data_IF_378021836424
#
_entry.id   IF_378021836424
#
_cell.length_a   1.000
_cell.length_b   1.000
_cell.length_c   1.000
_cell.angle_alpha   90.00
_cell.angle_beta   90.00
_cell.angle_gamma   90.00
#
_symmetry.space_group_name_H-M   'P 1'
#
loop_
_entity.id
_entity.type
_entity.pdbx_description
1 polymer ?
#
# COMPACT_ATOMS: atom_id res chain seq x y z
N UNK A 1 -17.07 -14.51 12.26
CA UNK A 1 -16.01 -14.71 10.93
C UNK A 1 -14.92 -13.26 11.21
N UNK A 2 -14.10 -13.41 10.95
CA UNK A 2 -12.62 -12.39 11.12
C UNK A 2 -13.37 -10.72 10.15
N UNK A 3 -13.07 -10.00 10.34
CA UNK A 3 -13.40 -9.04 9.51
C UNK A 3 -12.00 -8.00 9.27
N UNK A 4 -12.06 -8.03 7.98
CA UNK A 4 -10.59 -7.64 7.34
C UNK A 4 -10.94 -5.84 7.29
N UNK A 5 -10.21 -4.59 7.75
CA UNK A 5 -10.49 -3.54 7.52
C UNK A 5 -9.09 -3.16 6.49
N UNK A 6 -9.31 -2.68 5.38
CA UNK A 6 -8.33 -1.63 4.78
C UNK A 6 -8.37 -0.22 5.45
N UNK A 7 -7.45 0.84 5.83
CA UNK A 7 -7.79 1.86 6.41
C UNK A 7 -6.98 2.78 5.25
N UNK A 8 -7.53 3.60 4.57
CA UNK A 8 -6.69 4.49 3.44
C UNK A 8 -6.47 6.14 4.40
N UNK A 9 -5.46 5.75 5.31
CA UNK A 9 -5.19 7.22 5.88
C UNK A 9 -4.54 8.30 5.03
N UNK A 10 -5.41 9.67 4.20
CA UNK A 10 -4.53 11.13 4.25
C UNK A 10 -4.58 11.78 5.27
N UNK A 11 -4.93 11.60 6.43
CA UNK A 11 -4.43 12.10 7.61
C UNK A 11 -3.12 12.61 7.60
N UNK A 12 -1.64 13.91 7.99
CA UNK A 12 -0.72 14.30 8.28
C UNK A 12 0.07 13.14 8.87
N UNK A 13 -0.61 12.10 9.40
CA UNK A 13 -0.43 11.41 10.80
C UNK A 13 0.98 10.93 10.84
N UNK A 14 1.56 11.05 11.94
CA UNK A 14 2.51 10.27 12.10
C UNK A 14 2.64 9.06 13.46
N UNK A 15 2.96 7.59 12.86
CA UNK A 15 3.49 6.70 13.89
C UNK A 15 4.11 7.21 14.92
N UNK A 16 4.53 7.37 16.15
CA UNK A 16 5.42 7.90 16.93
C UNK A 16 6.54 6.79 16.42
N UNK A 17 7.87 7.44 16.41
CA UNK A 17 9.19 6.90 15.87
C UNK A 17 9.23 6.87 14.80
N UNK A 18 8.14 6.52 13.64
CA UNK A 18 8.44 6.11 12.31
C UNK A 18 8.15 7.13 11.67
N UNK A 19 8.16 6.96 10.05
CA UNK A 19 8.20 8.09 9.01
C UNK A 19 7.11 9.22 8.98
N UNK A 20 7.27 10.42 9.09
CA UNK A 20 6.73 11.90 8.78
C UNK A 20 6.47 11.64 8.02
N UNK A 21 5.26 10.81 7.22
CA UNK A 21 4.89 11.73 5.44
C UNK A 21 4.52 12.69 5.17
N UNK A 22 4.72 13.64 4.46
CA UNK A 22 4.15 14.97 4.47
C UNK A 22 2.51 15.13 3.86
N UNK A 23 2.02 16.14 4.02
CA UNK A 23 0.56 15.70 4.22
C UNK A 23 -0.24 15.67 3.06
N UNK A 24 -0.73 14.95 2.52
CA UNK A 24 -1.52 14.73 1.00
C UNK A 24 -2.17 16.32 0.33
N UNK A 25 -2.48 17.05 1.11
CA UNK A 25 -2.93 18.12 0.60
C UNK A 25 -1.52 18.84 -0.27
N UNK A 26 -0.75 18.70 0.20
CA UNK A 26 0.50 19.55 0.04
C UNK A 26 0.94 18.77 -1.65
N UNK A 27 0.78 17.82 -1.83
CA UNK A 27 1.21 17.44 -3.17
C UNK A 27 -0.37 18.01 -4.60
N UNK A 28 -1.25 18.99 -4.05
CA UNK A 28 -1.87 19.93 -4.89
C UNK A 28 -2.06 21.32 -4.03
N UNK A 29 -0.30 21.86 -3.96
CA UNK A 29 -0.19 22.78 -3.66
C UNK A 29 -0.52 23.80 -4.60
N UNK A 30 -1.84 25.13 -4.12
CA UNK A 30 -2.20 26.21 -5.15
C UNK A 30 -1.13 26.69 -6.44
N UNK A 31 -1.87 26.57 -7.32
CA UNK A 31 -1.43 27.08 -8.77
C UNK A 31 -2.04 26.87 -10.08
N UNK A 32 -1.50 27.41 -11.14
CA UNK A 32 -2.34 27.17 -12.56
C UNK A 32 -2.39 25.67 -13.26
N UNK A 33 -2.77 25.50 -13.79
CA UNK A 33 -2.49 24.22 -14.08
C UNK A 33 -1.64 24.00 -15.65
N UNK A 34 -1.00 23.04 -16.25
CA UNK A 34 0.14 23.39 -16.77
C UNK A 34 0.08 21.79 -17.60
N UNK A 35 0.91 21.59 -18.58
CA UNK A 35 1.92 19.96 -18.80
C UNK A 35 2.03 19.14 -17.92
N UNK A 36 3.11 19.84 -17.12
CA UNK A 36 3.42 19.20 -16.09
C UNK A 36 2.60 18.70 -14.80
N UNK A 37 1.43 19.30 -14.19
CA UNK A 37 0.93 19.08 -12.97
C UNK A 37 -0.86 19.30 -13.41
N UNK A 38 -1.20 19.19 -14.50
CA UNK A 38 -3.01 18.86 -15.13
C UNK A 38 -3.31 17.63 -14.56
N UNK A 39 -2.53 16.68 -14.21
CA UNK A 39 -2.89 15.52 -13.58
C UNK A 39 -3.52 15.47 -11.98
N UNK A 40 -3.08 16.69 -11.17
CA UNK A 40 -3.94 17.03 -10.18
C UNK A 40 -4.90 18.00 -9.82
N UNK A 41 -5.66 18.61 -11.30
CA UNK A 41 -6.61 19.30 -11.87
C UNK A 41 -8.04 18.37 -11.61
N UNK A 42 -8.53 18.30 -10.47
CA UNK A 42 -9.15 16.86 -10.58
C UNK A 42 -11.10 17.64 -11.11
N UNK A 43 -11.55 18.89 -10.39
CA UNK A 43 -12.68 19.47 -11.09
C UNK A 43 -12.54 20.21 -13.02
N UNK A 44 -11.61 20.31 -13.06
CA UNK A 44 -11.52 20.79 -14.11
C UNK A 44 -11.34 22.15 -14.45
N UNK A 45 -10.94 23.00 -13.40
CA UNK A 45 -11.06 24.52 -13.37
C UNK A 45 -9.46 25.20 -13.48
N UNK A 46 -8.79 24.30 -13.94
CA UNK A 46 -7.39 24.80 -14.84
C UNK A 46 -6.58 25.41 -13.29
N UNK A 47 -6.81 25.32 -12.32
CA UNK A 47 -6.39 25.55 -10.91
C UNK A 47 -6.22 24.72 -9.96
N UNK A 48 -5.10 24.22 -9.67
CA UNK A 48 -4.72 22.94 -8.67
C UNK A 48 -5.18 23.81 -7.18
N UNK A 49 -6.02 23.03 -6.06
CA UNK A 49 -6.31 23.50 -4.84
C UNK A 49 -6.31 22.34 -3.71
N UNK A 50 -6.66 22.60 -2.82
CA UNK A 50 -7.36 21.39 -1.76
C UNK A 50 -8.38 20.93 -1.83
N UNK A 51 -8.77 21.26 -2.81
CA UNK A 51 -10.38 21.32 -3.19
C UNK A 51 -10.46 19.78 -3.98
N UNK A 52 -9.37 19.77 -5.04
CA UNK A 52 -8.99 18.67 -5.93
C UNK A 52 -8.22 17.76 -5.05
N UNK A 53 -7.66 17.93 -3.81
CA UNK A 53 -7.47 16.79 -3.18
C UNK A 53 -8.32 15.98 -2.45
N UNK A 54 -9.59 16.64 -1.91
CA UNK A 54 -10.44 16.32 -1.45
C UNK A 54 -11.17 14.98 -2.39
N UNK A 55 -11.31 15.83 -3.62
CA UNK A 55 -11.72 14.89 -4.75
C UNK A 55 -11.06 13.66 -4.94
N UNK A 56 -9.63 13.76 -5.46
CA UNK A 56 -8.75 12.66 -5.35
C UNK A 56 -8.71 11.73 -4.23
N UNK A 57 -9.02 11.88 -2.95
CA UNK A 57 -9.34 11.10 -1.91
C UNK A 57 -10.33 10.05 -2.42
N UNK A 58 -11.53 10.55 -2.65
CA UNK A 58 -12.74 9.68 -2.65
C UNK A 58 -12.51 9.02 -3.97
N UNK A 59 -11.56 9.00 -4.57
CA UNK A 59 -11.30 9.27 -6.77
C UNK A 59 -10.31 7.69 -6.09
N UNK A 60 -9.09 7.83 -5.25
CA UNK A 60 -7.98 6.94 -4.95
C UNK A 60 -8.92 5.66 -4.41
N UNK A 61 -9.78 6.44 -3.28
CA UNK A 61 -10.41 5.25 -2.54
C UNK A 61 -11.62 3.91 -3.38
N UNK A 62 -11.97 4.83 -3.94
CA UNK A 62 -13.00 3.96 -5.10
C UNK A 62 -12.07 2.99 -6.08
N UNK A 63 -10.90 3.50 -6.30
CA UNK A 63 -9.82 2.71 -7.54
C UNK A 63 -9.81 1.77 -6.28
N UNK A 64 -8.62 1.46 -5.49
CA UNK A 64 -8.31 0.66 -4.19
C UNK A 64 -9.48 -0.21 -4.25
N UNK A 65 -10.45 0.24 -3.74
CA UNK A 65 -11.87 -0.65 -4.04
C UNK A 65 -12.05 -1.69 -4.76
N UNK A 66 -12.21 -1.30 -6.30
CA UNK A 66 -12.08 -1.25 -7.38
C UNK A 66 -10.90 -2.31 -7.67
N UNK A 67 -9.71 -2.47 -7.18
CA UNK A 67 -8.55 -3.49 -6.93
C UNK A 67 -8.74 -4.90 -5.93
N UNK A 68 -9.33 -4.11 -5.15
CA UNK A 68 -9.58 -5.09 -4.12
C UNK A 68 -10.99 -6.18 -3.94
N UNK A 69 -11.78 -5.95 -5.27
CA UNK A 69 -12.83 -6.26 -5.22
C UNK A 69 -12.76 -8.28 -5.64
N UNK A 70 -12.08 -8.81 -6.02
CA UNK A 70 -12.13 -10.13 -5.90
C UNK A 70 -11.96 -10.76 -4.48
N UNK A 71 -11.38 -10.33 -3.72
CA UNK A 71 -11.62 -10.47 -2.57
C UNK A 71 -12.52 -10.50 -1.58
N UNK A 72 -12.91 -8.87 -2.03
CA UNK A 72 -14.58 -8.60 -1.31
C UNK A 72 -15.52 -9.19 -1.40
N UNK A 73 -15.86 -9.71 -2.76
CA UNK A 73 -16.56 -10.56 -2.98
C UNK A 73 -16.43 -12.00 -2.90
N UNK A 74 -15.18 -12.61 -2.12
CA UNK A 74 -14.75 -13.90 -1.50
C UNK A 74 -16.31 -14.25 -0.06
N UNK A 75 -17.12 -15.02 -0.34
CA UNK A 75 -18.08 -15.61 0.49
C UNK A 75 -17.14 -15.69 1.65
N UNK A 76 -15.68 -16.43 2.25
CA UNK A 76 -15.33 -16.76 3.41
C UNK A 76 -14.07 -15.76 3.72
N UNK A 77 -14.28 -14.06 2.88
CA UNK A 77 -13.18 -13.25 3.49
C UNK A 77 -14.46 -12.20 3.72
N UNK A 78 -14.30 -11.35 5.09
CA UNK A 78 -14.83 -10.27 4.92
C UNK A 78 -14.00 -9.25 5.07
N UNK A 79 -14.33 -8.44 3.89
CA UNK A 79 -13.31 -7.16 3.49
C UNK A 79 -13.77 -5.68 3.34
N UNK A 80 -13.75 -4.73 3.95
CA UNK A 80 -13.78 -3.28 4.21
C UNK A 80 -13.04 -2.76 3.76
N UNK A 81 -13.43 -1.72 2.86
CA UNK A 81 -12.07 -0.79 2.86
C UNK A 81 -12.58 0.67 3.11
N UNK A 82 -12.25 1.32 4.05
CA UNK A 82 -12.42 2.94 5.10
C UNK A 82 -11.45 3.89 4.41
N UNK A 83 -11.78 5.31 4.44
CA UNK A 83 -10.59 5.89 4.36
C UNK A 83 -10.91 6.86 5.11
N UNK A 84 -9.81 8.35 5.36
CA UNK A 84 -10.43 9.02 6.17
C UNK A 84 -10.67 10.32 5.03
N UNK A 85 -12.06 11.00 5.33
CA UNK A 85 -13.11 11.70 4.63
C UNK A 85 -11.91 13.33 4.44
N UNK A 86 -11.22 13.64 6.03
CA UNK A 86 -10.60 15.14 5.89
C UNK A 86 -8.98 15.33 5.79
N UNK A 87 -8.99 15.99 5.09
CA UNK A 87 -7.53 16.43 4.70
C UNK A 87 -6.81 17.74 5.24
N UNK A 88 -7.67 18.33 5.87
CA UNK A 88 -7.26 20.08 6.34
C UNK A 88 -7.23 19.87 8.08
N UNK A 89 -7.84 18.96 8.61
CA UNK A 89 -7.39 19.25 10.49
C UNK A 89 -6.28 18.52 10.75
N UNK A 90 -5.34 19.47 11.42
CA UNK A 90 -4.37 19.51 11.76
C UNK A 90 -4.74 19.07 13.44
N UNK A 91 -6.15 18.99 13.71
CA UNK A 91 -7.08 18.67 14.76
C UNK A 91 -7.30 17.02 15.02
N UNK A 92 -7.14 15.80 14.04
CA UNK A 92 -6.85 14.77 13.55
C UNK A 92 -5.77 13.93 13.55
N UNK A 93 -4.48 14.21 14.01
CA UNK A 93 -3.46 13.03 13.84
C UNK A 93 -4.69 11.83 14.49
N UNK A 94 -3.56 10.97 13.89
CA UNK A 94 -4.50 9.85 14.83
C UNK A 94 -5.36 8.55 14.44
N UNK A 95 -5.95 8.96 12.78
CA UNK A 95 -7.48 8.24 12.28
C UNK A 95 -7.35 6.75 12.22
N UNK A 96 -6.02 6.23 11.33
CA UNK A 96 -5.42 5.32 11.28
C UNK A 96 -5.03 4.71 12.32
N UNK A 97 -4.20 5.20 13.09
CA UNK A 97 -3.46 4.72 14.15
C UNK A 97 -4.65 4.11 15.19
N UNK A 98 -5.35 5.35 15.51
CA UNK A 98 -6.72 4.53 16.48
C UNK A 98 -7.00 3.37 15.74
N UNK A 99 -7.44 3.18 14.91
CA UNK A 99 -8.27 1.79 13.79
C UNK A 99 -7.07 1.04 14.08
N UNK A 100 -6.05 0.86 13.87
CA UNK A 100 -4.94 0.25 14.22
C UNK A 100 -4.90 -0.55 15.19
N UNK A 101 -5.13 0.55 16.39
CA UNK A 101 -5.06 0.27 18.46
C UNK A 101 -6.40 -0.42 18.44
N UNK A 102 -7.44 -0.25 17.80
CA UNK A 102 -8.86 -0.69 17.73
C UNK A 102 -8.84 -2.62 17.55
N UNK A 103 -8.17 -2.67 16.27
CA UNK A 103 -8.00 -4.15 15.60
C UNK A 103 -7.12 -4.71 16.56
N UNK A 104 -5.94 -4.40 16.79
CA UNK A 104 -4.96 -5.02 18.10
C UNK A 104 -5.59 -5.29 19.29
N UNK A 105 -6.51 -5.36 19.67
CA UNK A 105 -7.22 -5.24 20.76
C UNK A 105 -8.95 -5.82 20.83
N UNK A 106 -8.54 -6.18 19.11
CA UNK A 106 -10.23 -6.73 18.99
C UNK A 106 -9.96 -8.80 18.53
N UNK A 107 -10.95 -8.75 18.94
CA UNK A 107 -10.79 -10.90 18.85
C UNK A 107 -11.10 -11.53 17.07
N UNK A 108 -11.65 -10.43 16.56
CA UNK A 108 -12.77 -10.87 15.27
C UNK A 108 -12.46 -9.31 14.08
N UNK A 109 -11.43 -8.53 14.91
CA UNK A 109 -11.16 -7.78 13.34
C UNK A 109 -10.05 -7.88 13.57
N UNK A 110 -9.59 -7.39 12.01
CA UNK A 110 -7.90 -6.93 11.39
C UNK A 110 -8.08 -6.03 10.63
N UNK A 111 -6.81 -5.40 11.27
CA UNK A 111 -6.80 -3.83 10.77
C UNK A 111 -5.53 -4.08 9.70
N UNK A 112 -5.76 -3.03 8.65
CA UNK A 112 -4.24 -2.90 8.14
C UNK A 112 -4.19 -1.01 6.89
N UNK A 113 -3.14 -0.51 7.73
CA UNK A 113 -3.21 0.97 7.51
C UNK A 113 -2.00 1.53 6.87
N UNK A 114 -2.66 2.26 5.07
CA UNK A 114 -1.65 2.28 4.40
C UNK A 114 -1.92 3.88 4.76
N UNK A 115 -0.50 4.75 5.04
CA UNK A 115 -0.68 6.27 5.16
C UNK A 115 -0.48 6.90 3.70
N UNK A 116 -1.13 7.29 3.38
CA UNK A 116 -1.16 8.16 2.55
C UNK A 116 -0.54 9.77 2.26
N UNK A 117 0.62 9.84 2.21
CA UNK A 117 1.39 11.28 2.30
C UNK A 117 2.00 11.95 0.57
N UNK A 118 2.51 13.14 1.36
CA UNK A 118 3.34 13.77 -0.27
C UNK A 118 4.85 13.35 -0.11
N UNK A 119 5.86 13.26 0.86
CA UNK A 119 7.11 13.09 0.41
C UNK A 119 7.63 11.83 1.77
N UNK A 120 8.58 11.28 1.59
CA UNK A 120 9.21 10.67 2.41
C UNK A 120 10.00 11.82 3.14
N UNK A 121 10.17 11.64 4.53
CA UNK A 121 11.08 12.02 5.38
C UNK A 121 12.75 12.25 4.28
N UNK A 122 12.91 10.76 3.86
CA UNK A 122 14.34 11.34 3.03
C UNK A 122 14.52 11.20 1.96
N UNK A 123 15.08 12.24 0.85
CA UNK A 123 14.43 12.86 -0.54
C UNK A 123 15.47 11.52 -1.58
N UNK A 124 16.08 10.47 -1.20
CA UNK A 124 17.43 9.88 -1.92
C UNK A 124 17.17 8.59 -2.33
N UNK A 125 15.58 8.16 -2.16
CA UNK A 125 15.19 6.68 -2.84
C UNK A 125 14.12 7.17 -3.52
N UNK A 126 13.84 6.56 -4.61
CA UNK A 126 12.94 6.47 -5.61
C UNK A 126 11.72 5.57 -5.13
N UNK A 127 11.61 5.54 -3.99
CA UNK A 127 10.60 4.48 -3.59
C UNK A 127 9.11 5.27 -3.41
N UNK A 128 7.96 4.45 -4.16
CA UNK A 128 6.62 5.27 -4.06
C UNK A 128 5.99 4.82 -2.76
N UNK A 129 6.33 3.62 -2.12
CA UNK A 129 5.68 3.09 -1.23
C UNK A 129 7.00 2.39 -0.18
N UNK A 130 6.02 2.15 1.20
CA UNK A 130 7.11 1.20 2.02
C UNK A 130 5.73 0.29 2.73
N UNK A 131 6.24 -1.05 3.37
CA UNK A 131 5.08 -1.53 3.90
C UNK A 131 6.13 -2.23 4.90
N UNK A 132 5.19 -2.46 5.79
CA UNK A 132 6.74 -3.08 7.56
C UNK A 132 5.57 -4.68 7.38
N UNK A 133 6.00 -5.68 6.79
CA UNK A 133 5.57 -6.89 7.20
C UNK A 133 5.51 -7.50 8.37
N UNK A 134 4.97 -8.20 9.22
CA UNK A 134 4.97 -9.04 10.62
C UNK A 134 5.90 -10.04 10.25
N UNK A 135 6.40 -10.52 11.22
CA UNK A 135 6.91 -11.94 11.18
C UNK A 135 6.25 -12.94 11.03
N UNK A 136 7.05 -14.24 10.50
CA UNK A 136 6.23 -15.29 10.76
C UNK A 136 5.72 -15.56 11.78
N UNK A 137 4.14 -16.19 11.98
CA UNK A 137 3.49 -16.90 13.15
C UNK A 137 2.90 -15.65 14.24
N UNK A 138 3.47 -14.01 13.79
CA UNK A 138 3.32 -12.92 14.25
C UNK A 138 1.39 -11.97 14.24
N UNK A 139 1.16 -12.13 14.91
CA UNK A 139 -0.27 -11.32 14.88
C UNK A 139 -0.37 -9.98 15.21
N UNK A 140 0.31 -9.46 14.65
CA UNK A 140 0.46 -7.76 14.39
C UNK A 140 0.02 -7.12 13.00
N UNK A 141 -0.84 -6.29 13.68
CA UNK A 141 -1.49 -5.22 12.75
C UNK A 141 -0.77 -4.44 12.01
N UNK A 142 -0.33 -4.36 10.85
CA UNK A 142 0.71 -3.47 10.29
C UNK A 142 0.07 -2.43 9.04
N UNK A 143 1.07 -1.48 9.23
CA UNK A 143 1.08 -0.67 8.72
C UNK A 143 2.12 -0.29 7.06
N UNK A 144 1.26 0.37 6.16
CA UNK A 144 2.21 0.62 5.10
C UNK A 144 2.12 2.70 4.73
N UNK A 145 3.44 2.88 4.21
CA UNK A 145 2.79 4.06 3.53
C UNK A 145 3.38 4.29 2.07
N UNK A 146 2.43 5.56 1.64
CA UNK A 146 2.96 5.88 -0.11
C UNK A 146 2.88 7.26 -0.08
N UNK A 147 3.84 7.34 -0.83
CA UNK A 147 4.21 8.84 -0.89
C UNK A 147 3.47 9.84 -2.66
N UNK A 148 2.50 10.03 -2.24
CA UNK A 148 1.82 10.08 -3.38
C UNK A 148 2.60 11.94 -4.09
N UNK A 149 3.36 12.25 -3.61
CA UNK A 149 4.22 13.42 -4.32
C UNK A 149 5.66 12.41 -4.91
N UNK A 150 6.02 11.74 -4.42
CA UNK A 150 6.61 10.64 -5.31
C UNK A 150 6.26 10.29 -6.62
N UNK A 151 4.91 9.68 -6.73
CA UNK A 151 3.70 9.53 -7.58
C UNK A 151 3.65 10.92 -8.40
N UNK A 152 3.73 11.88 -8.05
CA UNK A 152 3.28 13.46 -8.69
C UNK A 152 4.46 13.65 -9.72
N UNK A 153 6.08 13.54 -9.21
CA UNK A 153 7.16 13.83 -9.16
C UNK A 153 7.07 12.47 -10.47
N UNK A 154 7.13 11.47 -10.73
CA UNK A 154 7.16 10.24 -11.56
C UNK A 154 6.25 10.49 -12.84
N UNK A 155 5.19 10.82 -12.65
CA UNK A 155 4.28 11.38 -13.59
C UNK A 155 4.96 12.90 -14.42
N UNK A 156 5.24 14.04 -13.49
CA UNK A 156 5.79 14.68 -13.92
C UNK A 156 7.25 14.73 -15.33
N UNK A 157 7.69 14.07 -14.40
CA UNK A 157 9.07 13.37 -15.63
C UNK A 157 8.78 13.15 -16.52
N UNK A 158 8.11 12.87 -17.07
CA UNK A 158 7.80 12.63 -18.52
C UNK A 158 7.78 10.88 -18.81
N UNK A 159 8.41 10.47 -18.10
CA UNK A 159 8.85 8.77 -18.14
C UNK A 159 7.76 7.95 -17.53
N UNK A 160 6.66 8.57 -17.35
CA UNK A 160 5.57 7.36 -17.68
C UNK A 160 4.97 7.11 -19.30
N UNK A 161 5.24 5.51 -18.80
CA UNK A 161 5.26 5.21 -20.20
C UNK A 161 4.24 4.65 -20.41
N UNK A 162 2.83 4.67 -19.70
CA UNK A 162 1.91 3.94 -20.05
C UNK A 162 0.81 5.38 -19.96
N UNK A 163 1.34 6.66 -20.45
CA UNK A 163 0.75 7.96 -20.44
C UNK A 163 -0.28 7.82 -21.83
N UNK A 164 -1.87 7.78 -22.16
CA UNK A 164 -1.93 7.94 -23.28
C UNK A 164 -1.37 8.77 -24.16
N UNK A 165 -1.70 8.87 -25.69
CA UNK A 165 -0.99 9.87 -26.53
C UNK A 165 -1.77 11.13 -26.45
N UNK A 166 -3.12 11.19 -25.13
CA UNK A 166 -3.24 12.42 -24.85
C UNK A 166 -2.54 12.61 -24.01
N UNK A 167 -2.72 14.12 -23.37
CA UNK A 167 -1.82 14.29 -22.18
C UNK A 167 -2.27 13.67 -20.44
N UNK A 168 -1.53 13.27 -19.97
CA UNK A 168 -1.75 12.61 -18.41
C UNK A 168 -3.20 13.61 -17.87
N UNK A 169 -3.58 13.14 -17.29
CA UNK A 169 -5.33 13.33 -16.35
C UNK A 169 -5.02 12.55 -15.03
N UNK A 170 -6.18 13.23 -14.79
CA UNK A 170 -6.42 13.01 -13.40
C UNK A 170 -6.69 11.32 -12.50
N UNK A 171 -7.08 10.27 -13.61
CA UNK A 171 -6.91 9.36 -13.60
C UNK A 171 -5.68 8.91 -13.81
N UNK A 172 -4.85 9.06 -13.99
CA UNK A 172 -3.29 8.51 -14.28
C UNK A 172 -2.99 8.63 -12.76
N UNK A 173 -2.95 9.74 -12.63
CA UNK A 173 -2.71 9.81 -10.94
C UNK A 173 -3.37 9.28 -10.02
N UNK A 174 -4.95 8.87 -9.75
CA UNK A 174 -5.57 7.96 -9.49
C UNK A 174 -4.85 6.93 -9.36
N UNK A 175 -4.97 6.10 -11.11
CA UNK A 175 -4.47 4.94 -10.84
C UNK A 175 -3.12 4.20 -10.16
N UNK A 176 -2.11 5.76 -10.35
CA UNK A 176 -0.69 5.22 -9.76
C UNK A 176 -0.59 5.08 -8.17
N UNK A 177 -1.45 5.90 -7.96
CA UNK A 177 -1.56 6.17 -6.22
C UNK A 177 -2.49 4.72 -5.88
N UNK A 178 -3.80 4.77 -6.65
CA UNK A 178 -4.36 3.33 -5.86
C UNK A 178 -3.92 1.60 -6.06
N UNK A 179 -2.63 1.98 -7.21
CA UNK A 179 -1.68 0.49 -8.22
C UNK A 179 -0.59 0.40 -6.61
N UNK A 180 0.31 1.90 -5.87
CA UNK A 180 0.94 1.89 -5.31
C UNK A 180 0.71 1.15 -3.53
N UNK A 181 -0.59 1.87 -3.50
CA UNK A 181 -0.87 1.01 -2.25
C UNK A 181 -1.73 -0.56 -2.15
N UNK A 182 -2.01 -0.38 -3.29
CA UNK A 182 -2.63 -2.25 -3.27
C UNK A 182 -0.84 -2.90 -3.47
N UNK A 183 -0.49 -2.21 -3.81
CA UNK A 183 1.19 -3.05 -4.41
C UNK A 183 1.42 -3.17 -2.88
N UNK A 184 1.53 -1.86 -1.82
CA UNK A 184 1.99 -2.02 -0.32
C UNK A 184 1.22 -3.20 0.19
N UNK A 185 -0.14 -2.77 0.36
CA UNK A 185 -0.91 -3.87 0.93
C UNK A 185 -0.85 -5.11 0.53
N UNK A 186 -0.60 -6.00 -0.29
CA UNK A 186 0.30 -6.74 -0.80
C UNK A 186 1.29 -7.20 -0.11
N UNK A 187 2.15 -6.39 0.42
CA UNK A 187 3.53 -6.73 0.85
C UNK A 187 2.81 -6.87 2.42
N UNK A 188 2.38 -6.32 2.82
CA UNK A 188 1.28 -6.32 4.44
C UNK A 188 0.56 -7.75 4.42
N UNK A 189 -0.11 -8.70 3.64
CA UNK A 189 -0.28 -9.81 3.26
C UNK A 189 0.84 -10.59 2.66
N UNK A 190 1.84 -10.09 2.68
CA UNK A 190 3.20 -11.38 2.34
C UNK A 190 3.45 -11.81 1.40
N UNK A 191 2.88 -11.00 0.29
CA UNK A 191 3.68 -11.24 -1.14
C UNK A 191 5.09 -10.35 -0.68
N UNK A 192 6.18 -11.15 -2.31
CA UNK A 192 7.02 -10.05 -2.20
C UNK A 192 6.84 -9.73 -3.74
N UNK A 193 7.96 -8.90 -4.36
CA UNK A 193 7.74 -8.86 -5.77
C UNK A 193 7.65 -9.37 -6.70
N UNK A 194 6.93 -9.08 -7.56
CA UNK A 194 7.60 -10.34 -9.09
C UNK A 194 8.78 -10.12 -9.51
N UNK A 195 9.26 -11.12 -9.84
CA UNK A 195 10.25 -11.36 -10.79
C UNK A 195 10.53 -10.57 -11.91
N UNK A 196 10.67 -9.22 -12.03
CA UNK A 196 11.02 -8.51 -13.17
C UNK A 196 12.46 -9.57 -14.16
N UNK A 197 12.22 -9.87 -15.39
CA UNK A 197 12.98 -11.10 -16.26
C UNK A 197 14.48 -10.48 -16.65
N UNK A 198 14.62 -9.01 -16.22
CA UNK A 198 16.12 -8.09 -16.56
C UNK A 198 17.54 -9.29 -15.74
N UNK A 199 16.97 -9.55 -14.64
CA UNK A 199 18.22 -11.01 -13.85
C UNK A 199 17.90 -12.44 -14.28
N UNK A 200 17.43 -12.73 -15.24
CA UNK A 200 17.50 -13.73 -15.89
C UNK A 200 17.53 -13.45 -17.72
N UNK A 201 18.12 -13.33 -18.09
CA UNK A 201 18.54 -13.29 -19.55
C UNK A 201 17.71 -13.97 -20.43
N UNK A 202 16.68 -14.71 -20.13
CA UNK A 202 15.96 -15.56 -21.56
C UNK A 202 14.78 -15.76 -21.13
N UNK A 203 14.32 -14.68 -20.34
CA UNK A 203 12.86 -14.85 -20.09
C UNK A 203 12.01 -13.25 -19.97
N UNK A 204 12.76 -12.67 -20.80
CA UNK A 204 12.15 -11.42 -20.73
C UNK A 204 10.81 -10.94 -20.66
N UNK A 205 10.09 -11.74 -20.89
CA UNK A 205 8.37 -11.07 -21.11
C UNK A 205 8.22 -12.50 -20.48
N UNK A 206 7.89 -12.71 -19.12
CA UNK A 206 6.96 -13.92 -18.91
C UNK A 206 5.56 -13.26 -19.04
N UNK A 207 4.79 -13.51 -19.51
CA UNK A 207 3.35 -12.76 -20.71
C UNK A 207 2.48 -12.98 -18.96
N UNK A 208 2.55 -14.01 -18.12
CA UNK A 208 2.21 -14.10 -17.29
C UNK A 208 1.97 -12.90 -15.73
N UNK A 209 3.28 -12.45 -15.62
CA UNK A 209 3.60 -11.23 -14.69
C UNK A 209 3.18 -9.70 -15.05
N UNK A 210 2.88 -9.68 -16.60
CA UNK A 210 2.41 -8.42 -17.01
C UNK A 210 1.01 -7.68 -16.36
N UNK A 211 1.22 -6.32 -16.10
CA UNK A 211 -0.09 -6.25 -15.42
C UNK A 211 -0.37 -6.73 -14.04
N UNK A 212 0.53 -7.10 -13.46
CA UNK A 212 0.55 -7.87 -11.90
C UNK A 212 0.47 -6.62 -10.97
N UNK A 213 -0.01 -6.71 -9.81
CA UNK A 213 -0.17 -5.57 -8.66
C UNK A 213 1.12 -5.72 -8.07
N UNK A 214 1.89 -6.84 -8.08
CA UNK A 214 3.09 -7.03 -7.00
C UNK A 214 4.53 -6.91 -8.04
N UNK A 215 4.05 -6.07 -9.58
CA UNK A 215 4.61 -5.83 -10.31
C UNK A 215 5.34 -4.35 -10.28
N UNK A 216 6.59 -3.79 -10.47
CA UNK A 216 7.12 -2.26 -10.36
C UNK A 216 6.32 -1.84 -11.76
N UNK A 217 5.91 0.08 -11.41
CA UNK A 217 4.82 0.53 -12.56
C UNK A 217 5.97 0.95 -14.02
N UNK A 218 6.72 0.13 -14.19
CA UNK A 218 7.52 -0.21 -15.07
C UNK A 218 7.43 -1.27 -15.67
N UNK A 219 6.37 -1.95 -15.21
CA UNK A 219 5.89 -3.50 -16.13
C UNK A 219 4.47 -3.56 -16.10
N UNK A 220 3.88 -2.68 -15.21
CA UNK A 220 2.80 -2.96 -14.77
C UNK A 220 1.84 -1.65 -15.23
N UNK A 221 1.13 -1.54 -15.81
CA UNK A 221 0.26 -0.32 -16.45
C UNK A 221 -0.56 0.02 -15.21
N UNK A 222 -1.05 1.18 -13.96
CA UNK A 222 -1.83 1.21 -13.40
C UNK A 222 -2.96 1.15 -13.22
N UNK A 223 -3.37 1.40 -14.28
CA UNK A 223 -5.09 1.38 -15.02
C UNK A 223 -5.58 0.21 -15.08
N UNK A 224 -4.91 -0.74 -15.89
CA UNK A 224 -5.29 -2.35 -15.97
C UNK A 224 -4.40 -3.28 -15.04
N UNK A 225 -4.07 -2.87 -14.02
CA UNK A 225 -3.00 -4.06 -12.82
C UNK A 225 -4.36 -4.85 -12.31
N UNK A 226 -3.84 -5.26 -11.78
CA UNK A 226 -4.75 -6.63 -10.40
C UNK A 226 -3.83 -7.68 -10.24
N UNK A 227 -4.64 -8.48 -8.90
CA UNK A 227 -3.77 -9.53 -8.39
C UNK A 227 -4.15 -10.85 -9.61
N UNK A 228 -3.23 -11.26 -9.81
CA UNK A 228 -3.64 -12.60 -10.58
C UNK A 228 -3.61 -14.09 -10.02
N UNK A 229 -4.44 -14.95 -10.46
CA UNK A 229 -4.18 -16.39 -9.91
C UNK A 229 -2.87 -17.06 -10.46
N UNK A 230 -2.10 -16.91 -11.53
CA UNK A 230 -1.03 -17.39 -11.72
C UNK A 230 -0.01 -16.28 -11.96
N UNK A 231 0.93 -16.28 -11.59
CA UNK A 231 2.13 -15.14 -11.08
C UNK A 231 3.43 -15.95 -10.19
N UNK A 232 4.55 -15.77 -10.83
CA UNK A 232 5.68 -16.33 -9.66
C UNK A 232 6.61 -15.00 -8.86
N UNK A 233 6.20 -15.43 -7.90
CA UNK A 233 6.39 -14.43 -7.01
C UNK A 233 8.17 -14.26 -6.65
N UNK A 234 8.71 -13.43 -6.44
CA UNK A 234 10.34 -13.20 -5.81
C UNK A 234 10.08 -13.23 -4.53
N UNK A 235 10.54 -14.53 -3.51
CA UNK A 235 10.67 -14.07 -2.19
C UNK A 235 11.57 -13.63 -1.67
N UNK A 236 11.78 -12.14 -1.07
CA UNK A 236 12.70 -11.42 -1.14
C UNK A 236 12.67 -11.40 0.41
N UNK A 237 13.84 -12.98 0.61
CA UNK A 237 14.04 -13.62 1.89
C UNK A 237 15.85 -12.85 2.27
N UNK A 238 15.83 -12.22 2.55
CA UNK A 238 16.97 -11.72 3.67
C UNK A 238 16.95 -12.31 4.85
N UNK A 239 18.31 -13.05 5.27
CA UNK A 239 19.38 -12.73 6.34
C UNK A 239 19.61 -11.63 5.94
N UNK A 240 19.46 -9.96 6.21
CA UNK A 240 20.01 -8.66 5.91
C UNK A 240 21.63 -9.30 5.75
N UNK A 241 22.31 -9.73 6.38
CA UNK A 241 23.67 -10.16 6.64
C UNK A 241 24.21 -10.76 5.80
N UNK A 242 23.73 -11.74 5.01
CA UNK A 242 23.78 -12.38 3.72
C UNK A 242 23.16 -12.53 2.28
N UNK A 243 22.37 -11.35 2.45
CA UNK A 243 21.92 -11.22 1.54
C UNK A 243 21.08 -12.39 0.28
N UNK A 244 20.95 -13.08 0.93
CA UNK A 244 20.41 -14.63 0.13
C UNK A 244 18.82 -14.81 -0.17
N UNK A 245 18.70 -14.57 -1.45
CA UNK A 245 17.61 -14.73 -2.25
C UNK A 245 16.83 -15.59 -2.52
N UNK A 246 15.31 -16.12 -2.51
CA UNK A 246 14.81 -17.55 -3.08
C UNK A 246 13.75 -17.02 -3.93
N UNK A 247 13.24 -18.16 -4.67
CA UNK A 247 11.99 -17.68 -5.20
C UNK A 247 11.25 -18.67 -5.85
N UNK A 248 10.02 -18.91 -5.53
CA UNK A 248 8.82 -19.25 -5.46
C UNK A 248 7.43 -19.40 -6.27
N UNK A 249 7.20 -20.61 -6.86
CA UNK A 249 6.05 -20.30 -7.61
C UNK A 249 4.65 -20.50 -6.76
N UNK A 250 4.22 -19.65 -6.77
CA UNK A 250 2.66 -19.36 -5.56
C UNK A 250 1.92 -18.77 -6.11
N UNK A 251 0.60 -19.20 -6.03
CA UNK A 251 -0.64 -18.27 -6.61
C UNK A 251 -0.67 -16.90 -5.46
N UNK A 252 -0.37 -15.83 -6.19
CA UNK A 252 -0.75 -14.29 -5.34
C UNK A 252 -1.87 -14.35 -4.72
N UNK A 253 -3.40 -14.47 -5.35
CA UNK A 253 -4.68 -14.82 -5.07
C UNK A 253 -4.85 -15.36 -3.85
N UNK A 254 -4.06 -16.77 -3.98
CA UNK A 254 -4.12 -17.62 -2.51
C UNK A 254 -3.85 -17.31 -1.63
N UNK A 255 -2.31 -16.76 -1.53
CA UNK A 255 -1.65 -16.17 -0.53
C UNK A 255 -2.12 -15.45 0.12
N UNK A 256 -3.10 -14.25 -0.92
CA UNK A 256 -3.87 -12.85 -0.37
C UNK A 256 -5.09 -13.37 0.79
N UNK A 257 -5.32 -14.69 -0.05
CA UNK A 257 -7.17 -15.39 0.52
C UNK A 257 -6.38 -16.29 1.40
N UNK A 258 -5.04 -16.27 1.61
CA UNK A 258 -4.99 -17.47 3.22
C UNK A 258 -4.80 -16.66 4.34
N UNK A 259 -3.66 -15.32 3.76
CA UNK A 259 -3.34 -14.43 4.91
C UNK A 259 -4.76 -13.35 5.45
N UNK A 260 -5.98 -13.20 4.42
CA UNK A 260 -7.38 -12.79 4.86
C UNK A 260 -8.26 -13.90 6.01
N UNK A 261 -7.53 -14.83 5.97
CA UNK A 261 -8.63 -15.80 6.79
C UNK A 261 -7.69 -16.26 8.31
N UNK A 262 -8.73 -16.60 9.26
CA UNK A 262 -8.48 -17.34 10.45
C UNK A 262 -7.93 -18.95 10.22
N UNK A 263 -7.08 -19.16 11.00
CA UNK A 263 -6.81 -20.68 11.16
C UNK A 263 -7.74 -21.27 11.92
N UNK A 264 -7.91 -22.86 12.31
CA UNK A 264 -8.52 -23.27 12.79
C UNK A 264 -9.14 -23.39 14.33
N UNK A 265 -7.88 -22.32 15.00
CA UNK A 265 -7.83 -22.18 16.09
C UNK A 265 -8.53 -20.48 16.93
N UNK A 266 -9.55 -19.83 15.25
CA UNK A 266 -9.80 -18.87 15.39
C UNK A 266 -8.80 -17.78 15.04
N UNK A 267 -7.01 -18.15 15.17
CA UNK A 267 -6.01 -16.67 15.73
C UNK A 267 -5.95 -16.48 14.16
N UNK A 268 -5.52 -15.19 13.24
CA UNK A 268 -4.56 -14.80 12.63
C UNK A 268 -3.21 -15.87 12.48
N UNK A 269 -3.29 -16.00 11.59
CA UNK A 269 -1.87 -16.10 11.00
C UNK A 269 -1.22 -16.13 9.49
N UNK A 270 -0.65 -14.74 9.51
CA UNK A 270 0.05 -14.62 8.45
C UNK A 270 0.65 -15.91 7.69
N UNK A 271 0.11 -16.19 6.77
CA UNK A 271 0.73 -17.03 5.82
C UNK A 271 2.26 -16.86 5.06
N UNK A 272 3.19 -17.28 6.13
CA UNK A 272 4.23 -17.11 5.15
C UNK A 272 4.77 -18.20 4.38
N UNK A 273 5.13 -18.00 3.16
CA UNK A 273 5.45 -18.87 2.18
C UNK A 273 6.16 -19.71 2.86
N UNK A 274 6.07 -21.28 2.89
CA UNK A 274 6.66 -22.31 3.82
C UNK A 274 8.76 -21.95 2.60
N UNK A 275 9.49 -21.62 3.24
CA UNK A 275 10.94 -21.71 2.87
C UNK A 275 11.80 -22.65 3.75
N UNK A 276 11.88 -23.91 3.36
CA UNK A 276 12.64 -24.88 3.43
C UNK A 276 14.34 -24.41 4.49
N UNK A 277 14.64 -23.02 3.99
CA UNK A 277 15.91 -22.95 4.56
C UNK A 277 15.39 -21.57 5.52
N UNK A 278 14.92 -21.03 5.26
CA UNK A 278 14.09 -19.90 5.98
C UNK A 278 12.81 -19.71 6.88
N UNK A 279 12.67 -21.11 7.77
CA UNK A 279 11.14 -21.54 8.12
C UNK A 279 10.57 -20.07 8.69
N UNK A 280 10.96 -19.43 9.67
CA UNK A 280 10.80 -18.60 10.76
C UNK A 280 10.70 -17.15 10.11
N UNK A 281 11.70 -17.12 9.33
CA UNK A 281 11.36 -15.43 8.04
C UNK A 281 9.97 -15.12 7.80
N UNK A 282 10.00 -13.61 7.58
CA UNK A 282 8.65 -13.42 6.53
C UNK A 282 9.02 -13.27 5.48
N UNK A 283 7.82 -13.45 4.31
CA UNK A 283 7.89 -13.86 2.93
C UNK A 283 8.51 -12.36 2.15
N UNK A 284 8.81 -11.59 2.67
CA UNK A 284 8.82 -10.17 2.34
C UNK A 284 9.33 -9.36 3.78
N UNK A 285 11.18 -9.00 3.35
CA UNK A 285 11.61 -8.08 4.51
C UNK A 285 12.27 -6.93 4.00
N UNK A 286 10.99 -5.95 3.84
CA UNK A 286 12.04 -4.71 3.64
C UNK A 286 12.51 -4.26 5.36
N UNK A 287 13.64 -4.61 5.52
CA UNK A 287 14.35 -4.15 6.75
C UNK A 287 15.25 -2.63 6.17
N UNK A 288 15.48 -1.78 6.93
CA UNK A 288 15.48 -1.31 8.45
C UNK A 288 14.81 -0.31 8.69
N UNK A 289 13.95 -0.28 9.88
CA UNK A 289 13.55 1.30 10.28
C UNK A 289 14.64 2.01 10.42
N UNK A 290 14.36 3.33 10.25
CA UNK A 290 15.40 4.65 9.92
C UNK A 290 16.49 4.62 10.98
N UNK A 291 16.57 3.60 12.16
CA UNK A 291 17.68 3.54 13.08
C UNK A 291 18.60 2.11 12.99
N UNK A 292 18.41 1.05 11.91
CA UNK A 292 19.27 0.35 11.55
C UNK A 292 18.93 -0.98 12.31
N UNK A 293 17.86 -0.94 12.94
CA UNK A 293 16.66 -2.24 13.71
C UNK A 293 16.30 -3.23 12.76
N UNK A 294 16.53 -4.21 13.32
CA UNK A 294 15.35 -5.51 12.73
C UNK A 294 14.16 -5.13 13.47
N UNK A 295 13.03 -4.69 12.77
CA UNK A 295 11.81 -4.98 13.56
C UNK A 295 11.68 -6.17 14.57
N UNK A 296 11.72 -6.44 15.54
CA UNK A 296 11.12 -7.47 16.60
C UNK A 296 10.62 -7.07 17.72
N UNK A 297 10.56 -8.25 18.72
CA UNK A 297 9.92 -8.18 20.51
C UNK A 297 10.10 -6.66 21.24
N UNK A 298 11.26 -5.91 20.14
CA UNK A 298 11.99 -4.67 20.90
C UNK A 298 11.58 -3.65 20.21
N UNK A 299 10.87 -3.50 19.33
CA UNK A 299 10.03 -2.58 18.21
C UNK A 299 8.34 -3.23 18.64
N UNK A 300 7.85 -2.95 19.47
CA UNK A 300 6.53 -2.93 19.65
C UNK A 300 5.47 -1.98 18.36
N UNK A 301 4.19 -2.90 18.19
CA UNK A 301 3.67 -1.81 17.43
C UNK A 301 3.08 -0.08 18.16
N UNK A 302 3.03 0.60 16.97
CA UNK A 302 3.30 2.23 17.90
C UNK A 302 1.55 1.97 18.27
N UNK A 303 1.82 2.85 19.44
CA UNK A 303 0.99 3.51 20.32
C UNK A 303 0.05 5.02 20.00
N UNK A 304 -0.92 4.85 20.16
CA UNK A 304 -1.58 6.07 19.28
C UNK A 304 -0.99 7.67 19.91
N UNK A 305 -0.65 8.20 19.14
CA UNK A 305 0.04 9.71 19.17
C UNK A 305 -0.90 10.54 19.37
N UNK A 306 -2.02 10.18 19.57
CA UNK A 306 -3.27 11.42 19.94
C UNK A 306 -4.86 11.27 20.49
N UNK A 307 -4.79 12.07 21.67
CA UNK A 307 -5.93 12.06 22.78
C UNK A 307 -7.44 12.77 22.09
N UNK A 308 -7.07 12.87 20.48
CA UNK A 308 -8.03 13.59 19.59
C UNK A 308 -9.36 12.67 19.42
N UNK A 309 -10.81 12.80 19.75
CA UNK A 309 -12.16 11.32 19.73
C UNK A 309 -12.04 11.58 17.80
N UNK A 310 -12.20 10.30 17.88
CA UNK A 310 -12.68 9.62 16.32
C UNK A 310 -13.54 10.81 15.29
N UNK A 311 -12.52 11.17 14.40
CA UNK A 311 -13.89 11.73 12.77
C UNK A 311 -14.23 10.12 12.44
N UNK A 312 -15.82 10.35 11.88
CA UNK A 312 -16.09 8.79 11.25
C UNK A 312 -15.40 8.50 9.91
N UNK A 313 -14.83 7.56 9.70
CA UNK A 313 -14.54 7.10 8.91
C UNK A 313 -15.06 7.17 8.06
N UNK A 314 -14.88 7.66 6.16
CA UNK A 314 -16.09 6.63 4.74
C UNK A 314 -15.74 5.53 4.77
N UNK A 315 -16.95 4.96 4.17
CA UNK A 315 -16.95 3.47 3.44
C UNK A 315 -16.12 3.88 2.07
N UNK A 316 -15.44 2.92 1.70
CA UNK A 316 -15.87 3.28 0.16
C UNK A 316 -16.50 3.08 -0.59
N UNK A 317 -17.08 3.23 -1.03
CA UNK A 317 -18.46 2.99 -2.19
C UNK A 317 -18.28 2.28 -3.34
N UNK A 318 -18.68 0.98 -3.28
CA UNK A 318 -18.75 0.45 -4.57
C UNK A 318 -19.45 1.31 -5.61
N UNK A 319 -18.99 1.78 -7.08
CA UNK A 319 -19.02 2.29 -8.13
C UNK A 319 -19.30 0.79 -9.06
#
# INVERSE_FOLDING_TARGET
MLTNYVVLDFTPDTIANEYTVGRFADVFAPGAVNNTNRFLDYDGNNTINQDDAKIAVGKIASRVNRLLKPFRQDPNIDLVVMHTPGLTSAADPGAGERKLAEGQEAADENVYVVYIGDTRPEPDLPDLGIAHQAFAGENNEFYGYVFAGGVKSHLASGNYRWKPQAKLTSVDFTNEVAFTVAHELGHLWGLGHLIDVDSTPGNAFSPDNYHHVMNTPKYANPAAARFLNDATHRMEIGNATTGAISYQHVSAKQEVRDSLRTNAAGNFVQTTIPNATFPDVPTYMQTPSHQGGYLGADNPPPTPNSDVPAAALGQASGI
#
